data_IF_215292074074
#
_entry.id   IF_215292074074
#
_cell.length_a   1.000
_cell.length_b   1.000
_cell.length_c   1.000
_cell.angle_alpha   90.00
_cell.angle_beta   90.00
_cell.angle_gamma   90.00
#
_symmetry.space_group_name_H-M   'P 1'
#
loop_
_entity.id
_entity.type
_entity.pdbx_description
1 polymer ?
#
# COMPACT_ATOMS: atom_id res chain seq x y z
N UNK A 1 -7.39 -23.49 0.20
CA UNK A 1 -7.78 -22.66 -0.27
C UNK A 1 -6.76 -21.34 0.41
N UNK A 2 -5.66 -20.31 0.26
CA UNK A 2 -5.15 -19.62 1.31
C UNK A 2 -6.00 -18.44 0.85
N UNK A 3 -6.33 -17.88 2.09
CA UNK A 3 -7.02 -16.49 2.24
C UNK A 3 -6.29 -15.71 1.77
N UNK A 4 -5.97 -14.86 1.42
CA UNK A 4 -5.03 -13.15 1.21
C UNK A 4 -5.56 -11.86 2.69
N UNK A 5 -5.14 -11.80 3.10
CA UNK A 5 -5.58 -11.12 4.25
C UNK A 5 -4.96 -9.67 4.06
N UNK A 6 -5.68 -8.71 4.12
CA UNK A 6 -5.27 -7.31 4.49
C UNK A 6 -4.44 -7.01 5.03
N UNK A 7 -3.17 -6.57 4.41
CA UNK A 7 -1.83 -6.04 5.16
C UNK A 7 -2.35 -5.10 6.29
N UNK A 8 -3.03 -4.33 6.19
CA UNK A 8 -3.19 -3.43 7.60
C UNK A 8 -4.06 -3.83 8.80
N UNK A 9 -4.79 -4.62 8.44
CA UNK A 9 -5.63 -4.93 9.53
C UNK A 9 -6.07 -6.61 9.56
N UNK A 10 -5.15 -7.48 8.83
CA UNK A 10 -5.36 -8.73 8.87
C UNK A 10 -6.60 -9.37 8.44
N UNK A 11 -7.85 -8.45 7.77
CA UNK A 11 -8.96 -8.94 7.85
C UNK A 11 -8.99 -9.28 6.42
N UNK A 12 -9.90 -10.38 6.13
CA UNK A 12 -10.14 -11.13 4.67
C UNK A 12 -10.42 -9.79 3.51
N UNK A 13 -9.76 -10.30 2.45
CA UNK A 13 -9.43 -9.28 0.92
C UNK A 13 -10.43 -9.32 0.53
N UNK A 14 -11.90 -8.77 0.61
CA UNK A 14 -13.13 -8.94 0.14
C UNK A 14 -13.27 -7.67 -0.84
N UNK A 15 -12.34 -6.82 -0.68
CA UNK A 15 -12.24 -5.86 -2.11
C UNK A 15 -10.57 -5.34 -2.37
N UNK A 16 -9.78 -5.63 -3.68
CA UNK A 16 -8.51 -5.59 -4.01
C UNK A 16 -8.31 -4.10 -3.89
N UNK A 17 -7.54 -3.22 -3.41
CA UNK A 17 -7.19 -2.25 -2.96
C UNK A 17 -5.69 -2.61 -2.89
N UNK A 18 -4.94 -1.49 -3.58
CA UNK A 18 -3.13 -2.00 -3.97
C UNK A 18 -2.60 -0.72 -3.59
N UNK A 19 -1.41 -0.58 -2.77
CA UNK A 19 -1.11 0.34 -2.18
C UNK A 19 0.55 0.23 -3.01
N UNK A 20 0.90 1.00 -4.35
CA UNK A 20 1.78 0.76 -4.91
C UNK A 20 3.55 1.44 -4.17
N UNK A 21 4.30 1.39 -3.66
CA UNK A 21 5.30 1.54 -2.81
C UNK A 21 6.33 1.08 -3.87
N UNK A 22 7.36 2.40 -3.70
CA UNK A 22 9.13 2.17 -4.60
C UNK A 22 9.53 1.91 -3.38
N UNK A 23 10.48 1.52 -2.75
CA UNK A 23 11.93 1.67 -2.41
C UNK A 23 12.02 -0.02 -1.68
N UNK A 24 13.83 -0.44 -2.06
CA UNK A 24 14.31 -0.21 -3.45
C UNK A 24 13.80 -0.96 -4.84
N UNK A 25 12.60 -1.66 -4.01
CA UNK A 25 11.95 -2.59 -5.46
C UNK A 25 10.64 -1.85 -5.56
N UNK A 26 9.83 -1.91 -6.91
CA UNK A 26 8.66 -1.64 -6.85
C UNK A 26 7.47 -2.72 -6.01
N UNK A 27 7.26 -2.80 -5.12
CA UNK A 27 5.98 -3.39 -4.62
C UNK A 27 4.58 -2.79 -4.32
N UNK A 28 3.88 -3.58 -4.76
CA UNK A 28 2.32 -4.05 -4.59
C UNK A 28 1.47 -4.71 -3.12
N UNK A 29 0.69 -4.06 -2.33
CA UNK A 29 0.72 -4.29 -1.09
C UNK A 29 -1.04 -4.38 -1.12
N UNK A 30 -1.39 -5.42 -1.28
CA UNK A 30 -2.92 -5.59 -1.05
C UNK A 30 -4.04 -5.14 0.03
N UNK A 31 -4.74 -4.48 0.47
CA UNK A 31 -5.60 -4.06 1.20
C UNK A 31 -7.08 -4.01 0.84
N UNK A 32 -7.98 -4.35 2.08
CA UNK A 32 -9.39 -5.24 1.83
C UNK A 32 -10.36 -3.35 1.87
N UNK A 33 -9.77 -2.44 2.21
CA UNK A 33 -10.79 -0.88 1.73
C UNK A 33 -9.93 -0.68 1.57
N UNK A 34 -10.35 0.58 1.14
CA UNK A 34 -9.62 2.25 0.83
C UNK A 34 -8.82 2.75 2.03
N UNK A 35 -9.68 2.94 3.04
CA UNK A 35 -9.24 3.28 4.71
C UNK A 35 -8.18 2.61 4.35
N UNK A 36 -8.05 1.00 4.57
CA UNK A 36 -6.59 0.43 4.73
C UNK A 36 -5.59 1.04 3.97
N UNK A 37 -5.90 1.15 2.72
CA UNK A 37 -4.91 1.63 1.93
C UNK A 37 -4.31 3.08 2.39
N UNK A 38 -5.08 4.01 1.89
CA UNK A 38 -4.86 5.07 2.99
C UNK A 38 -3.91 5.38 4.06
N UNK A 39 -4.13 4.57 5.04
CA UNK A 39 -3.71 4.50 6.24
C UNK A 39 -2.07 4.11 5.79
N UNK A 40 -2.14 2.91 4.63
CA UNK A 40 -0.78 2.11 4.63
C UNK A 40 -0.03 3.26 3.73
N UNK A 41 -0.68 4.28 2.60
CA UNK A 41 -0.05 5.10 2.13
C UNK A 41 0.62 6.06 2.94
N UNK A 42 -0.16 6.30 3.87
CA UNK A 42 0.61 7.48 5.09
C UNK A 42 1.56 6.99 5.46
N UNK A 43 1.57 6.04 6.28
CA UNK A 43 2.43 5.50 7.06
C UNK A 43 3.54 5.13 5.85
N UNK A 44 3.84 4.54 4.44
CA UNK A 44 5.02 4.45 3.87
C UNK A 44 5.74 5.78 3.14
N UNK A 45 4.36 6.80 3.59
CA UNK A 45 5.20 8.45 2.84
C UNK A 45 5.98 9.02 3.91
N UNK A 46 5.30 9.03 5.59
CA UNK A 46 6.22 9.04 6.13
C UNK A 46 7.61 8.77 7.02
N UNK A 47 7.40 7.50 6.24
CA UNK A 47 9.04 6.84 5.85
C UNK A 47 10.09 7.16 5.08
N UNK A 48 9.40 6.79 4.08
CA UNK A 48 9.88 7.70 2.52
C UNK A 48 10.10 9.16 2.77
N UNK A 49 9.98 9.56 3.90
CA UNK A 49 10.15 11.19 4.06
C UNK A 49 11.73 11.27 5.01
N UNK A 50 11.23 10.29 5.40
CA UNK A 50 12.60 9.85 6.72
C UNK A 50 13.79 9.19 6.00
N UNK A 51 14.02 8.89 4.41
CA UNK A 51 15.35 7.96 4.66
C UNK A 51 16.17 8.52 3.39
N UNK A 52 15.75 8.82 2.17
CA UNK A 52 16.70 10.62 2.18
C UNK A 52 16.01 11.13 0.50
N UNK A 53 16.76 12.60 -0.33
CA UNK A 53 15.55 12.75 -0.75
C UNK A 53 15.72 12.69 -2.18
N UNK A 54 15.92 11.63 -2.86
CA UNK A 54 15.67 10.81 -3.84
C UNK A 54 14.60 10.16 -3.75
N UNK A 55 14.43 9.37 -2.38
CA UNK A 55 12.74 8.85 -1.90
C UNK A 55 12.06 9.52 -1.56
N UNK A 56 11.89 10.23 -1.20
CA UNK A 56 10.88 11.76 -0.91
C UNK A 56 10.05 12.32 -1.90
N UNK A 57 10.89 11.97 -3.00
CA UNK A 57 9.96 12.32 -4.43
C UNK A 57 9.48 11.33 -5.04
N UNK A 58 9.04 10.32 -4.45
CA UNK A 58 8.50 9.27 -4.65
C UNK A 58 6.63 9.49 -4.51
N UNK A 59 6.15 8.69 -5.52
CA UNK A 59 4.58 9.18 -5.17
C UNK A 59 3.89 7.47 -5.21
N UNK A 60 3.71 7.20 -3.95
CA UNK A 60 2.56 5.83 -3.66
C UNK A 60 1.21 6.12 -3.85
N UNK A 61 0.68 5.14 -4.74
CA UNK A 61 -0.36 5.37 -5.23
C UNK A 61 -1.55 3.93 -4.85
N UNK A 62 -2.60 4.53 -5.04
CA UNK A 62 -3.73 3.74 -4.36
C UNK A 62 -4.45 3.01 -5.71
N UNK A 63 -4.67 2.06 -6.18
CA UNK A 63 -5.20 1.34 -6.84
C UNK A 63 -6.57 0.63 -7.00
N UNK A 64 -7.64 0.94 -7.53
CA UNK A 64 -8.44 -0.23 -7.24
C UNK A 64 -8.63 -1.21 -8.48
N UNK A 65 -8.74 -2.03 -8.63
CA UNK A 65 -8.54 -3.00 -9.33
C UNK A 65 -10.17 -2.92 -10.35
N UNK A 66 -10.20 -2.39 -11.15
CA UNK A 66 -11.26 -2.18 -12.03
C UNK A 66 -11.66 -3.55 -12.38
N UNK A 67 -12.85 -4.09 -12.29
CA UNK A 67 -13.37 -5.77 -12.80
C UNK A 67 -12.95 -5.41 -14.51
#
# INVERSE_FOLDING_TARGET
MRIERCYNCDGELIGEYQVMIYEPNLQFVKCCCMDCAEELKKANEEILYDRSETVRRQVIRILKKCE
#
